data_IF_336349585498
#
_entry.id   IF_336349585498
#
_cell.length_a   1.000
_cell.length_b   1.000
_cell.length_c   1.000
_cell.angle_alpha   90.00
_cell.angle_beta   90.00
_cell.angle_gamma   90.00
#
_symmetry.space_group_name_H-M   'P 1'
#
loop_
_entity.id
_entity.type
_entity.pdbx_description
1 polymer ?
#
# COMPACT_ATOMS: atom_id res chain seq x y z
N UNK A 1 -15.41 38.47 -36.17
CA UNK A 1 -14.79 37.41 -36.13
C UNK A 1 -13.76 37.35 -35.12
N UNK A 2 -13.85 38.44 -34.16
CA UNK A 2 -12.79 38.60 -32.92
C UNK A 2 -13.31 38.43 -31.43
N UNK A 3 -14.87 38.47 -31.68
CA UNK A 3 -16.22 37.79 -30.19
C UNK A 3 -16.07 36.36 -30.31
N UNK A 4 -15.53 35.58 -31.31
CA UNK A 4 -15.59 34.20 -30.98
C UNK A 4 -14.25 33.56 -30.43
N UNK A 5 -13.23 34.60 -31.24
CA UNK A 5 -11.57 33.82 -30.93
C UNK A 5 -11.72 34.89 -29.12
N UNK A 6 -12.46 35.90 -28.78
CA UNK A 6 -12.34 35.83 -27.32
C UNK A 6 -12.59 34.50 -26.38
N UNK A 7 -14.27 34.29 -26.71
CA UNK A 7 -14.88 33.03 -26.36
C UNK A 7 -14.21 32.03 -26.33
N UNK A 8 -13.41 31.07 -26.81
CA UNK A 8 -13.12 30.57 -26.80
C UNK A 8 -11.55 30.80 -25.82
N UNK A 9 -10.86 31.80 -25.95
CA UNK A 9 -9.73 31.97 -25.21
C UNK A 9 -10.33 31.63 -23.89
N UNK A 10 -11.38 32.54 -23.53
CA UNK A 10 -12.55 32.42 -22.00
C UNK A 10 -12.74 30.69 -21.83
N UNK A 11 -13.29 30.33 -22.50
CA UNK A 11 -13.70 29.01 -22.79
C UNK A 11 -12.46 28.03 -22.08
N UNK A 12 -11.71 28.33 -23.02
CA UNK A 12 -9.96 27.04 -22.34
C UNK A 12 -9.55 27.57 -20.99
N UNK A 13 -8.74 28.90 -21.18
CA UNK A 13 -8.59 29.69 -19.92
C UNK A 13 -9.48 28.73 -18.59
N UNK A 14 -10.99 29.23 -18.62
CA UNK A 14 -12.53 28.40 -18.05
C UNK A 14 -11.90 26.93 -17.23
N UNK A 15 -11.46 26.19 -18.53
CA UNK A 15 -11.35 24.65 -18.30
C UNK A 15 -10.03 24.67 -17.86
N UNK A 16 -8.86 25.22 -18.08
CA UNK A 16 -7.58 24.99 -17.54
C UNK A 16 -7.65 25.71 -16.25
N UNK A 17 -8.05 26.87 -15.67
CA UNK A 17 -7.75 27.30 -14.28
C UNK A 17 -8.69 26.30 -13.76
N UNK A 18 -10.25 25.62 -13.84
CA UNK A 18 -11.00 24.50 -13.20
C UNK A 18 -9.58 22.91 -12.91
N UNK A 19 -9.61 23.03 -14.20
CA UNK A 19 -8.15 21.79 -13.59
C UNK A 19 -7.00 22.32 -12.86
N UNK A 20 -6.76 23.51 -12.64
CA UNK A 20 -6.01 23.86 -11.52
C UNK A 20 -5.79 23.57 -10.37
N UNK A 21 -7.41 24.17 -10.06
CA UNK A 21 -7.92 24.54 -8.60
C UNK A 21 -8.13 22.91 -8.12
N UNK A 22 -8.71 21.81 -9.34
CA UNK A 22 -8.60 20.59 -8.98
C UNK A 22 -7.71 19.79 -8.66
N UNK A 23 -6.03 20.18 -8.60
CA UNK A 23 -4.99 19.85 -8.90
C UNK A 23 -4.56 20.30 -7.42
N UNK A 24 -4.56 21.57 -7.45
CA UNK A 24 -4.52 22.12 -6.09
C UNK A 24 -5.09 21.47 -4.83
N UNK A 25 -6.19 21.55 -5.04
CA UNK A 25 -7.28 20.39 -4.17
C UNK A 25 -6.57 19.12 -3.81
N UNK A 26 -6.57 18.41 -4.55
CA UNK A 26 -5.94 17.11 -4.58
C UNK A 26 -4.92 16.79 -3.74
N UNK A 27 -3.58 17.76 -4.10
CA UNK A 27 -2.10 17.77 -3.48
C UNK A 27 -2.60 18.32 -2.27
N UNK A 28 -3.31 19.26 -1.71
CA UNK A 28 -3.12 20.12 -0.94
C UNK A 28 -4.18 18.55 0.44
N UNK A 29 -5.04 17.57 0.02
CA UNK A 29 -5.97 16.95 0.63
C UNK A 29 -4.78 15.50 0.28
N UNK A 30 -3.79 15.48 -0.31
CA UNK A 30 -2.70 14.18 -0.05
C UNK A 30 -1.90 14.53 0.90
N UNK A 31 -1.22 15.93 0.94
CA UNK A 31 -0.30 16.44 2.05
C UNK A 31 -0.89 16.35 3.20
N UNK A 32 -1.87 16.85 3.32
CA UNK A 32 -3.28 16.98 4.87
C UNK A 32 -3.36 15.30 5.47
N UNK A 33 -3.11 14.05 4.65
CA UNK A 33 -3.45 13.03 4.86
C UNK A 33 -2.07 12.45 5.11
N UNK A 34 -1.15 12.77 4.51
CA UNK A 34 -0.22 12.31 4.81
C UNK A 34 0.92 12.91 5.82
N UNK A 35 0.20 14.06 6.11
CA UNK A 35 0.91 15.00 7.71
C UNK A 35 -0.04 13.76 8.50
N UNK A 36 -1.08 13.66 8.49
CA UNK A 36 -2.11 13.25 10.01
C UNK A 36 -1.37 11.44 9.91
N UNK A 37 -0.84 10.42 8.95
CA UNK A 37 0.05 9.16 8.98
C UNK A 37 1.40 9.50 9.45
N UNK A 38 1.76 10.52 9.25
CA UNK A 38 3.42 10.86 9.91
C UNK A 38 2.90 11.14 11.21
N UNK A 39 2.28 12.06 11.23
CA UNK A 39 1.91 12.69 13.53
C UNK A 39 1.36 10.69 13.73
N UNK A 40 0.30 10.19 13.00
CA UNK A 40 0.15 8.75 14.06
C UNK A 40 1.30 8.11 14.40
N UNK A 41 2.17 7.96 13.13
CA UNK A 41 3.44 7.17 13.27
C UNK A 41 4.52 7.60 14.44
N UNK A 42 4.56 9.19 14.57
CA UNK A 42 5.75 9.43 15.66
C UNK A 42 4.48 9.14 16.77
N UNK A 43 3.60 9.56 17.06
CA UNK A 43 2.61 8.75 18.21
C UNK A 43 2.87 7.18 18.55
N UNK A 44 2.81 6.42 17.75
CA UNK A 44 3.59 5.14 18.08
C UNK A 44 4.78 4.98 18.03
N UNK A 45 5.61 5.92 17.63
CA UNK A 45 7.23 5.84 18.32
C UNK A 45 7.36 5.89 19.71
N UNK A 46 6.73 7.30 19.99
CA UNK A 46 6.79 7.76 21.44
C UNK A 46 6.00 6.95 22.31
N UNK A 47 4.61 5.87 21.93
CA UNK A 47 4.11 5.00 22.88
C UNK A 47 5.36 3.70 23.41
N UNK A 48 5.49 3.52 22.46
CA UNK A 48 7.10 2.18 22.43
C UNK A 48 8.24 2.66 23.05
N UNK A 49 8.34 3.92 22.62
CA UNK A 49 9.63 3.99 23.59
C UNK A 49 9.16 4.20 24.90
N UNK A 50 8.01 5.18 25.65
CA UNK A 50 7.37 5.00 26.67
C UNK A 50 7.37 3.84 27.24
N UNK A 51 6.69 2.56 26.27
CA UNK A 51 6.85 1.53 26.94
C UNK A 51 8.19 0.83 27.42
N UNK A 52 9.57 0.80 26.30
CA UNK A 52 11.11 0.19 27.05
C UNK A 52 11.12 1.14 28.39
N UNK A 53 10.90 2.32 28.06
CA UNK A 53 11.58 3.01 29.30
C UNK A 53 10.48 2.47 30.67
N UNK A 54 9.46 2.26 30.52
CA UNK A 54 8.72 1.69 31.69
C UNK A 54 9.43 0.22 31.92
N UNK A 55 9.52 -0.59 31.17
CA UNK A 55 10.10 -1.67 31.12
C UNK A 55 11.95 -1.70 31.90
N UNK A 56 12.31 -0.70 31.20
CA UNK A 56 14.02 -0.33 31.70
C UNK A 56 13.69 -0.13 33.70
N UNK A 57 12.86 0.76 33.80
CA UNK A 57 12.53 1.09 35.26
C UNK A 57 12.46 0.23 36.20
N UNK A 58 11.53 -0.63 36.09
CA UNK A 58 10.52 -1.98 36.47
C UNK A 58 12.04 -2.72 36.33
N UNK A 59 13.20 -3.52 35.26
CA UNK A 59 14.32 -4.21 35.62
C UNK A 59 14.74 -2.87 36.73
N UNK A 60 15.23 -2.28 36.43
CA UNK A 60 16.41 -1.50 37.49
C UNK A 60 15.90 -1.66 39.06
N UNK A 61 14.38 -1.53 39.15
CA UNK A 61 14.02 -1.44 40.64
C UNK A 61 13.63 -3.25 41.15
N UNK A 62 13.41 -3.58 40.05
CA UNK A 62 14.39 -5.39 40.56
C UNK A 62 15.48 -5.52 40.66
N UNK A 63 15.95 -4.89 40.21
CA UNK A 63 17.74 -4.95 40.59
C UNK A 63 17.77 -4.38 41.38
N UNK A 64 17.54 -3.61 41.70
CA UNK A 64 18.07 -2.65 43.55
C UNK A 64 17.61 -3.34 44.36
N UNK A 65 15.75 -4.23 44.53
CA UNK A 65 15.72 -4.97 45.08
C UNK A 65 16.07 -6.00 45.53
N UNK A 66 16.57 -6.83 44.67
CA UNK A 66 17.40 -8.13 44.66
C UNK A 66 18.67 -7.52 45.38
N UNK A 67 19.82 -6.36 44.82
CA UNK A 67 20.89 -5.81 45.57
C UNK A 67 21.11 -5.70 47.07
N UNK A 68 19.38 -4.99 47.79
CA UNK A 68 19.54 -4.93 48.71
C UNK A 68 19.47 -5.82 50.07
N UNK A 69 19.32 -7.26 49.20
CA UNK A 69 19.21 -8.17 50.40
C UNK A 69 20.64 -9.07 50.84
N UNK A 70 20.52 -8.74 52.28
CA UNK A 70 21.94 -9.85 52.88
C UNK A 70 22.18 -10.91 52.75
N UNK A 71 23.09 -11.73 52.40
CA UNK A 71 23.47 -13.08 52.25
C UNK A 71 22.72 -14.06 53.45
N UNK A 72 22.73 -13.63 54.65
CA UNK A 72 22.33 -14.28 55.64
C UNK A 72 21.32 -13.70 56.81
N UNK A 73 20.38 -13.35 56.58
CA UNK A 73 19.89 -12.61 57.35
C UNK A 73 18.06 -13.50 57.27
N UNK A 74 17.92 -13.85 58.27
CA UNK A 74 16.57 -14.68 58.21
C UNK A 74 15.14 -14.05 58.92
N UNK A 75 15.07 -12.76 59.17
CA UNK A 75 14.32 -11.58 59.77
C UNK A 75 14.61 -10.13 59.23
N UNK A 76 14.33 -10.13 58.32
CA UNK A 76 13.27 -9.05 58.07
C UNK A 76 12.23 -8.93 57.45
N UNK A 77 10.98 -8.37 57.34
CA UNK A 77 9.50 -8.46 56.51
C UNK A 77 10.07 -6.88 55.63
N UNK A 78 10.67 -7.18 54.42
CA UNK A 78 10.63 -6.26 53.40
C UNK A 78 9.24 -5.64 52.60
N UNK A 79 9.01 -4.63 52.64
CA UNK A 79 7.62 -3.72 52.18
C UNK A 79 7.29 -4.92 51.23
N UNK A 80 6.89 -6.18 50.91
CA UNK A 80 6.67 -6.60 49.82
C UNK A 80 5.41 -5.88 49.42
N UNK A 81 4.12 -5.53 49.98
CA UNK A 81 3.58 -4.89 49.45
C UNK A 81 4.35 -3.53 48.17
N UNK A 82 5.31 -3.17 48.61
CA UNK A 82 5.67 -1.62 47.86
C UNK A 82 5.89 -2.41 46.50
N UNK A 83 6.73 -3.27 46.80
CA UNK A 83 7.07 -3.65 45.23
C UNK A 83 6.03 -4.26 44.73
N UNK A 84 4.73 -5.10 45.33
CA UNK A 84 3.87 -5.34 44.73
C UNK A 84 3.19 -4.01 43.80
N UNK A 85 2.86 -3.02 44.55
CA UNK A 85 2.28 -2.13 44.40
C UNK A 85 2.53 -0.94 43.27
N UNK A 86 4.26 -1.29 43.09
CA UNK A 86 4.87 -0.77 42.60
C UNK A 86 5.15 -1.69 40.55
N UNK A 87 5.16 -3.00 40.97
CA UNK A 87 4.66 -3.95 39.74
C UNK A 87 3.60 -3.81 39.47
N UNK A 88 2.46 -3.83 40.23
CA UNK A 88 0.94 -3.27 39.56
C UNK A 88 0.49 -1.86 38.90
N UNK A 89 0.98 -1.11 39.40
CA UNK A 89 1.05 0.08 38.69
C UNK A 89 1.83 0.34 37.56
N UNK A 90 2.69 -0.42 37.24
CA UNK A 90 3.83 -0.01 36.28
C UNK A 90 3.29 -1.50 35.17
N UNK A 91 2.76 -2.34 35.83
CA UNK A 91 1.89 -3.33 34.90
C UNK A 91 0.78 -2.61 33.70
N UNK A 92 -0.42 -2.16 35.06
CA UNK A 92 -1.02 -1.00 34.15
C UNK A 92 -1.02 -0.38 33.21
N UNK A 93 0.10 0.67 33.57
CA UNK A 93 0.53 1.64 32.63
C UNK A 93 0.90 1.28 31.53
N UNK A 94 1.66 -0.36 31.16
CA UNK A 94 2.20 -0.69 30.47
C UNK A 94 1.31 -1.19 29.50
N UNK A 95 -0.06 -1.62 30.21
CA UNK A 95 -1.08 -2.38 29.39
C UNK A 95 -1.59 -0.93 28.71
N UNK A 96 -1.90 0.06 29.59
CA UNK A 96 -2.07 1.45 29.08
C UNK A 96 -1.88 1.48 27.77
N UNK A 97 -0.77 1.66 27.52
CA UNK A 97 0.24 1.85 26.57
C UNK A 97 0.13 1.22 25.31
N UNK A 98 0.00 0.11 25.54
CA UNK A 98 -0.21 -1.22 24.64
C UNK A 98 -1.71 -0.90 24.13
N UNK A 99 -2.76 -0.69 25.09
CA UNK A 99 -3.79 -0.69 24.15
C UNK A 99 -3.98 1.00 23.67
N UNK A 100 -3.35 1.66 24.20
CA UNK A 100 -2.88 3.11 22.50
C UNK A 100 -2.69 2.61 21.98
N UNK A 101 -1.22 2.15 21.55
CA UNK A 101 -0.55 2.05 20.65
C UNK A 101 -1.49 1.16 19.81
N UNK A 102 -2.14 0.39 20.08
CA UNK A 102 -3.13 -1.17 19.26
C UNK A 102 -4.04 0.11 18.40
N UNK A 103 -4.56 0.54 19.06
CA UNK A 103 -5.89 1.71 18.28
C UNK A 103 -5.03 2.76 17.72
N UNK A 104 -3.62 2.98 17.92
CA UNK A 104 -3.01 3.98 17.06
C UNK A 104 -2.64 3.70 15.49
N UNK A 105 -2.10 2.06 16.03
CA UNK A 105 -1.92 1.35 14.71
C UNK A 105 -3.39 0.80 13.61
N UNK A 106 -3.88 0.70 14.56
CA UNK A 106 -5.58 0.19 13.61
C UNK A 106 -6.23 1.69 12.91
N UNK A 107 -5.63 2.86 13.33
CA UNK A 107 -6.51 4.17 12.84
C UNK A 107 -5.06 4.62 11.70
N UNK A 108 -3.78 4.60 11.72
CA UNK A 108 -3.14 4.03 10.74
C UNK A 108 -3.62 2.86 9.75
N UNK A 109 -4.29 1.99 9.95
CA UNK A 109 -4.63 1.14 8.74
C UNK A 109 -5.55 1.15 8.00
N UNK A 110 -7.02 2.06 9.06
CA UNK A 110 -8.14 2.51 8.26
C UNK A 110 -7.47 3.66 7.94
N UNK A 111 -6.95 4.91 7.81
CA UNK A 111 -6.46 6.14 7.01
C UNK A 111 -5.91 5.47 5.82
N UNK A 112 -4.96 4.10 5.68
CA UNK A 112 -4.24 4.23 4.55
C UNK A 112 -5.56 3.45 3.88
N UNK A 113 -6.36 2.58 4.48
CA UNK A 113 -7.29 1.81 3.39
C UNK A 113 -8.43 3.03 2.78
N UNK A 114 -8.63 4.13 3.31
CA UNK A 114 -9.71 5.07 2.86
C UNK A 114 -8.59 6.00 1.78
N UNK A 115 -7.35 5.87 1.62
CA UNK A 115 -6.60 6.75 1.00
C UNK A 115 -6.51 5.72 -0.45
N UNK A 116 -6.54 4.37 -0.10
CA UNK A 116 -6.28 3.17 -1.26
C UNK A 116 -7.30 3.47 -2.09
N UNK A 117 -8.69 3.49 -1.32
CA UNK A 117 -9.85 3.70 -2.30
C UNK A 117 -10.04 4.54 -3.01
N UNK A 118 -9.58 6.04 -2.56
CA UNK A 118 -9.96 7.38 -3.21
C UNK A 118 -9.00 7.42 -4.20
N UNK A 119 -7.59 6.57 -4.26
CA UNK A 119 -6.88 6.58 -5.29
C UNK A 119 -6.83 5.58 -6.44
N UNK A 120 -7.70 4.59 -6.13
CA UNK A 120 -8.39 3.28 -7.27
C UNK A 120 -9.23 4.04 -7.44
N UNK A 121 -10.46 4.89 -7.14
CA UNK A 121 -11.67 5.30 -7.51
C UNK A 121 -11.14 6.55 -8.66
N UNK A 122 -10.24 7.44 -8.67
CA UNK A 122 -9.67 8.59 -9.45
C UNK A 122 -9.04 7.45 -10.48
N UNK A 123 -8.09 6.88 -9.91
CA UNK A 123 -7.66 5.50 -11.44
C UNK A 123 -9.03 5.00 -12.07
N UNK A 124 -10.06 4.83 -12.18
CA UNK A 124 -10.77 4.40 -12.26
C UNK A 124 -11.84 5.11 -13.55
N UNK A 125 -11.74 6.54 -12.57
CA UNK A 125 -12.81 7.70 -13.57
C UNK A 125 -11.53 8.27 -14.49
N UNK A 126 -10.53 8.34 -14.48
CA UNK A 126 -9.02 8.66 -15.39
C UNK A 126 -9.14 7.93 -16.28
N UNK A 127 -8.90 5.95 -16.16
CA UNK A 127 -9.33 5.74 -17.11
C UNK A 127 -10.02 5.59 -17.86
N UNK A 128 -11.68 5.59 -17.63
CA UNK A 128 -12.87 5.52 -18.14
C UNK A 128 -13.00 6.98 -18.87
N UNK A 129 -12.32 7.88 -18.72
CA UNK A 129 -12.22 9.03 -19.19
C UNK A 129 -11.61 9.14 -20.59
N UNK A 130 -10.67 8.25 -20.56
CA UNK A 130 -9.43 8.17 -21.61
C UNK A 130 -9.87 7.36 -22.66
N UNK A 131 -11.00 6.16 -22.38
CA UNK A 131 -10.85 4.90 -23.09
C UNK A 131 -9.77 4.10 -22.93
N UNK A 132 -9.54 4.20 -21.81
CA UNK A 132 -8.20 3.25 -21.09
C UNK A 132 -8.75 2.58 -19.64
N UNK A 133 -7.85 0.95 -19.87
CA UNK A 133 -8.68 0.29 -18.83
C UNK A 133 -6.98 -0.22 -18.59
N UNK A 134 -7.23 -1.24 -17.40
CA UNK A 134 -6.20 -2.16 -16.68
C UNK A 134 -7.15 -3.47 -17.02
N UNK A 135 -6.51 -4.86 -17.27
CA UNK A 135 -6.72 -5.58 -17.78
C UNK A 135 -6.04 -7.13 -17.15
N UNK A 136 -6.93 -8.08 -17.30
CA UNK A 136 -6.14 -9.18 -16.93
C UNK A 136 -6.15 -10.14 -17.71
N UNK A 137 -5.14 -10.87 -18.64
CA UNK A 137 -4.99 -11.52 -19.69
C UNK A 137 -4.10 -13.06 -19.09
N UNK A 138 -5.17 -13.76 -18.57
CA UNK A 138 -4.41 -15.16 -18.36
C UNK A 138 -3.56 -16.25 -19.67
N UNK A 139 -2.88 -16.80 -19.46
CA UNK A 139 -2.14 -17.89 -20.38
C UNK A 139 -3.00 -18.92 -20.24
N UNK A 140 -3.98 -19.07 -20.94
CA UNK A 140 -4.58 -20.73 -21.12
C UNK A 140 -3.71 -21.38 -21.78
N UNK A 141 -3.96 -22.65 -21.82
CA UNK A 141 -3.40 -23.80 -22.33
C UNK A 141 -3.90 -23.65 -24.38
N UNK A 142 -2.58 -23.11 -25.05
CA UNK A 142 -2.91 -23.63 -26.37
C UNK A 142 -2.63 -22.30 -26.92
N UNK A 143 -2.45 -21.24 -26.20
CA UNK A 143 -2.25 -19.62 -26.47
C UNK A 143 -1.29 -19.57 -26.99
N UNK A 144 -1.11 -18.96 -28.14
CA UNK A 144 0.44 -18.58 -29.36
C UNK A 144 1.25 -18.06 -28.50
N UNK A 145 1.02 -17.25 -27.26
CA UNK A 145 2.41 -16.31 -26.76
C UNK A 145 3.30 -17.59 -25.67
N UNK A 146 2.73 -18.50 -25.61
CA UNK A 146 3.25 -19.83 -24.53
C UNK A 146 4.73 -20.10 -24.85
N UNK A 147 5.63 -19.84 -24.49
CA UNK A 147 6.71 -20.60 -24.50
C UNK A 147 7.63 -19.29 -25.25
N UNK A 148 7.16 -17.98 -25.50
CA UNK A 148 7.28 -16.96 -25.95
C UNK A 148 8.26 -15.94 -25.01
N UNK A 149 9.37 -15.29 -25.12
CA UNK A 149 10.04 -14.58 -24.05
C UNK A 149 9.00 -13.25 -24.24
N UNK A 150 9.27 -12.61 -23.52
CA UNK A 150 7.90 -11.03 -23.52
C UNK A 150 8.28 -9.90 -24.59
N UNK A 151 9.70 -10.14 -24.81
CA UNK A 151 10.30 -9.14 -25.84
C UNK A 151 9.83 -9.84 -27.42
N UNK A 152 9.65 -10.81 -27.31
CA UNK A 152 8.77 -11.54 -28.45
C UNK A 152 7.51 -11.22 -28.81
N UNK A 153 6.70 -10.93 -27.56
CA UNK A 153 5.29 -10.37 -28.07
C UNK A 153 5.08 -9.31 -27.97
N UNK A 154 4.91 -9.03 -29.55
CA UNK A 154 4.60 -7.09 -29.88
C UNK A 154 2.67 -6.92 -29.40
N UNK A 155 3.51 -5.97 -28.52
CA UNK A 155 2.34 -5.22 -27.90
C UNK A 155 2.12 -3.73 -28.79
N UNK A 156 0.61 -3.41 -28.96
CA UNK A 156 0.47 -2.11 -29.69
C UNK A 156 1.30 -1.20 -28.34
N UNK A 157 1.34 -0.02 -29.36
CA UNK A 157 2.22 0.97 -28.65
C UNK A 157 1.47 1.99 -27.21
N UNK A 158 0.40 1.68 -27.46
CA UNK A 158 -0.66 2.19 -26.32
C UNK A 158 -0.98 1.25 -25.10
N UNK A 159 -0.13 0.00 -25.48
CA UNK A 159 -0.31 -0.89 -24.12
C UNK A 159 0.81 -1.19 -23.85
N UNK A 160 0.41 -1.25 -22.03
CA UNK A 160 2.24 -1.45 -21.16
C UNK A 160 2.03 -3.01 -20.42
N UNK A 161 2.72 -3.24 -20.25
CA UNK A 161 2.74 -4.72 -19.71
C UNK A 161 3.34 -4.21 -18.16
N UNK A 162 2.24 -4.01 -16.94
CA UNK A 162 2.46 -3.68 -15.90
C UNK A 162 3.38 -4.80 -14.76
N UNK A 163 2.93 -6.17 -14.83
CA UNK A 163 3.18 -7.22 -14.09
C UNK A 163 2.72 -8.32 -14.35
N UNK A 164 3.50 -9.79 -13.78
CA UNK A 164 2.84 -11.17 -14.19
C UNK A 164 2.32 -11.66 -12.92
N UNK A 165 1.26 -11.88 -12.73
CA UNK A 165 1.09 -12.80 -11.82
C UNK A 165 1.37 -14.19 -12.11
N UNK A 166 2.42 -14.97 -11.40
CA UNK A 166 2.44 -16.47 -11.57
C UNK A 166 2.34 -16.99 -9.89
N UNK A 167 1.01 -17.53 -9.78
CA UNK A 167 0.78 -18.03 -9.10
C UNK A 167 0.47 -17.35 -7.76
N UNK A 168 1.03 -17.37 -6.46
CA UNK A 168 1.29 -16.23 -5.26
C UNK A 168 2.16 -15.23 -5.39
N UNK A 169 2.92 -15.23 -6.84
CA UNK A 169 4.11 -14.01 -6.82
C UNK A 169 3.78 -12.98 -8.12
N UNK A 170 3.97 -11.72 -7.54
CA UNK A 170 4.41 -10.54 -8.68
C UNK A 170 5.67 -10.89 -9.67
N UNK A 171 5.42 -10.92 -10.28
CA UNK A 171 7.04 -10.84 -11.42
C UNK A 171 7.12 -9.88 -12.26
N UNK A 172 7.84 -8.58 -12.10
CA UNK A 172 8.26 -7.64 -12.74
C UNK A 172 8.24 -8.21 -14.41
N UNK A 173 7.95 -7.20 -14.72
CA UNK A 173 8.31 -7.64 -16.67
C UNK A 173 9.14 -7.75 -17.10
N UNK A 174 10.53 -8.87 -17.83
CA UNK A 174 11.77 -9.10 -17.75
C UNK A 174 11.60 -9.13 -19.32
N UNK A 175 12.41 -9.09 -20.29
CA UNK A 175 11.95 -9.05 -21.74
C UNK A 175 12.90 -10.52 -21.83
N UNK A 176 13.69 -11.55 -20.96
CA UNK A 176 13.90 -12.80 -21.15
C UNK A 176 12.84 -13.46 -20.66
N UNK A 177 11.65 -13.15 -19.88
CA UNK A 177 10.81 -13.61 -19.33
C UNK A 177 9.72 -14.71 -20.17
N UNK A 178 9.87 -16.02 -19.85
CA UNK A 178 9.44 -16.90 -20.46
C UNK A 178 7.70 -16.98 -20.24
N UNK A 179 6.88 -16.67 -20.95
CA UNK A 179 5.57 -16.89 -20.36
C UNK A 179 5.01 -18.16 -20.66
N UNK A 180 4.42 -18.37 -19.41
CA UNK A 180 3.88 -20.06 -18.95
C UNK A 180 2.19 -20.01 -18.85
N UNK A 181 1.67 -21.25 -19.07
CA UNK A 181 0.15 -21.90 -19.07
C UNK A 181 0.34 -21.56 -17.24
N UNK A 182 -0.94 -20.86 -16.98
CA UNK A 182 -1.64 -20.21 -15.60
C UNK A 182 -0.64 -18.59 -15.09
N UNK A 183 0.53 -18.06 -16.03
CA UNK A 183 0.66 -16.92 -15.67
C UNK A 183 -0.38 -15.94 -16.28
N UNK A 184 -0.92 -14.77 -15.59
CA UNK A 184 -2.23 -13.75 -15.85
C UNK A 184 -0.97 -12.40 -15.81
N UNK A 185 -1.31 -12.13 -17.19
CA UNK A 185 -0.93 -10.88 -17.44
C UNK A 185 -1.47 -9.15 -17.01
N UNK A 186 -0.84 -8.44 -16.46
CA UNK A 186 -1.74 -7.44 -15.91
C UNK A 186 -1.03 -6.09 -16.84
N UNK A 187 -2.12 -5.58 -17.59
CA UNK A 187 -1.95 -4.76 -18.91
C UNK A 187 -2.60 -3.77 -18.42
N UNK A 188 -1.98 -2.23 -19.31
CA UNK A 188 -2.89 -1.26 -19.33
C UNK A 188 -2.26 -0.80 -20.43
N UNK A 189 -3.69 0.36 -20.84
CA UNK A 189 -4.00 0.44 -22.59
C UNK A 189 -5.13 1.19 -22.80
N UNK A 190 -5.66 1.13 -23.97
CA UNK A 190 -6.70 1.44 -24.93
C UNK A 190 -7.53 0.69 -24.90
N UNK A 191 -8.64 0.77 -24.73
CA UNK A 191 -9.67 -0.43 -24.81
C UNK A 191 -9.52 -1.29 -25.88
N UNK A 192 -9.72 -0.52 -26.95
CA UNK A 192 -9.96 -1.27 -28.35
C UNK A 192 -8.56 -1.99 -28.49
N UNK A 193 -7.57 -1.57 -28.28
CA UNK A 193 -5.82 -2.02 -28.15
C UNK A 193 -5.82 -3.61 -27.31
N UNK A 194 -6.60 -3.10 -26.38
CA UNK A 194 -6.65 -4.41 -24.99
C UNK A 194 -7.19 -5.96 -25.60
N UNK A 195 -8.42 -4.97 -26.46
CA UNK A 195 -9.05 -5.57 -26.90
C UNK A 195 -8.85 -6.57 -28.21
N UNK A 196 -7.56 -5.80 -28.54
CA UNK A 196 -7.09 -6.89 -29.86
C UNK A 196 -6.20 -7.52 -29.43
N UNK A 197 -5.35 -7.16 -28.28
CA UNK A 197 -4.45 -8.25 -27.52
C UNK A 197 -5.22 -9.58 -26.70
N UNK A 198 -6.51 -9.26 -26.00
CA UNK A 198 -7.05 -10.78 -25.84
C UNK A 198 -7.34 -11.49 -27.34
N UNK A 199 -7.84 -10.90 -28.40
CA UNK A 199 -7.97 -11.92 -29.79
C UNK A 199 -7.12 -12.72 -30.06
N UNK A 200 -5.78 -12.21 -29.78
CA UNK A 200 -4.43 -12.60 -30.46
C UNK A 200 -3.76 -13.50 -29.49
N UNK A 201 -3.85 -13.37 -28.07
CA UNK A 201 -4.12 -14.50 -26.72
C UNK A 201 -4.76 -15.59 -26.96
N UNK A 202 -6.24 -15.34 -27.17
CA UNK A 202 -7.31 -16.16 -27.73
C UNK A 202 -7.24 -17.51 -28.50
N UNK A 203 -6.49 -17.33 -30.00
CA UNK A 203 -6.19 -17.81 -30.99
C UNK A 203 -5.38 -19.11 -30.41
N UNK A 204 -6.17 -20.44 -30.24
CA UNK A 204 -5.46 -21.40 -30.34
C UNK A 204 -5.12 -21.58 -31.58
N UNK A 205 -3.60 -21.98 -31.80
CA UNK A 205 -3.06 -22.61 -33.20
C UNK A 205 -3.14 -24.04 -33.59
N UNK A 206 -4.67 -23.56 -34.33
CA UNK A 206 -5.40 -25.31 -35.35
C UNK A 206 -4.81 -25.75 -36.05
N UNK A 207 -3.39 -26.08 -36.54
CA UNK A 207 -2.77 -26.72 -36.97
C UNK A 207 -2.88 -27.91 -37.78
N UNK A 208 -3.87 -28.03 -38.16
CA UNK A 208 -4.36 -29.23 -38.83
C UNK A 208 -2.95 -29.79 -39.48
N UNK A 209 -2.51 -31.22 -38.70
CA UNK A 209 -1.70 -32.05 -39.61
C UNK A 209 -2.46 -32.80 -40.82
N UNK A 210 -1.54 -32.49 -42.06
CA UNK A 210 -1.79 -32.90 -43.46
C UNK A 210 -0.92 -33.99 -43.07
#
# INVERSE_FOLDING_TARGET
>A
MSLELIGRIQQELSITGSALYETVIALAERANRKAEVVRLHSQASSLLSQIEQAHGELGRQIAVFCAKRPPFSHESPLPSDQLERFLSHTGDRIQQLKRTLLSVDSHIHELKLETIHHELLTLQQDLSLRAAAIERFPILQGSPVIGRTLARVALPASVRLVTILRGPFLVPPDDALVLRVGDVLIMIGLQTDLAQVASEFAQTRNTKLA
#
